data_IF_578821912195
#
_entry.id   IF_578821912195
#
_cell.length_a   1.000
_cell.length_b   1.000
_cell.length_c   1.000
_cell.angle_alpha   90.00
_cell.angle_beta   90.00
_cell.angle_gamma   90.00
#
_symmetry.space_group_name_H-M   'P 1'
#
loop_
_entity.id
_entity.type
_entity.pdbx_description
1 polymer ?
#
# COMPACT_ATOMS: atom_id res chain seq x y z
N UNK A 1 -2.15 22.35 27.30
CA UNK A 1 -1.15 22.11 26.17
C UNK A 1 -2.72 20.74 25.94
N UNK A 2 -2.99 21.21 24.65
CA UNK A 2 -3.98 20.11 24.01
C UNK A 2 -3.11 19.72 22.82
N UNK A 3 -2.82 18.10 23.05
CA UNK A 3 -2.62 16.89 22.32
C UNK A 3 -3.95 16.99 21.19
N UNK A 4 -3.44 17.23 20.29
CA UNK A 4 -3.94 16.91 19.37
C UNK A 4 -3.97 15.38 18.64
N UNK A 5 -5.24 14.66 18.89
CA UNK A 5 -5.38 13.52 18.83
C UNK A 5 -5.49 13.59 17.42
N UNK A 6 -4.53 12.81 16.78
CA UNK A 6 -4.46 12.47 15.07
C UNK A 6 -5.40 11.41 14.77
N UNK A 7 -6.72 12.25 14.58
CA UNK A 7 -8.10 11.49 13.60
C UNK A 7 -7.57 10.62 12.79
N UNK A 8 -6.53 9.74 12.55
CA UNK A 8 -6.17 8.71 11.34
C UNK A 8 -7.34 7.83 11.04
N UNK A 9 -8.90 8.28 10.49
CA UNK A 9 -9.98 7.65 10.29
C UNK A 9 -9.51 6.98 8.67
N UNK A 10 -9.65 5.64 9.01
CA UNK A 10 -8.69 5.04 7.92
C UNK A 10 -10.00 4.77 6.62
N UNK A 11 -9.40 5.21 5.66
CA UNK A 11 -9.62 5.72 4.38
C UNK A 11 -9.74 4.56 3.32
N UNK A 12 -10.67 3.71 3.24
CA UNK A 12 -10.69 2.76 2.24
C UNK A 12 -10.03 3.11 0.73
N UNK A 13 -9.20 3.14 0.20
CA UNK A 13 -8.90 3.04 -1.38
C UNK A 13 -9.45 1.94 -1.86
N UNK A 14 -9.76 2.22 -2.97
CA UNK A 14 -10.04 0.92 -3.63
C UNK A 14 -9.81 1.09 -5.40
N UNK A 15 -8.76 -0.01 -5.85
CA UNK A 15 -8.57 -0.07 -7.05
C UNK A 15 -8.80 -1.14 -8.02
N UNK A 16 -9.83 -0.50 -9.96
CA UNK A 16 -9.97 -1.75 -10.17
C UNK A 16 -8.96 -1.99 -10.94
N UNK A 17 -9.04 -3.45 -11.04
CA UNK A 17 -8.21 -4.54 -11.71
C UNK A 17 -8.80 -5.06 -12.97
N UNK A 18 -9.88 -5.12 -13.09
CA UNK A 18 -10.89 -5.75 -14.62
C UNK A 18 -10.08 -4.13 -15.56
N UNK A 19 -10.50 -5.03 -16.62
CA UNK A 19 -9.94 -3.98 -17.86
C UNK A 19 -8.65 -3.36 -17.80
N UNK A 20 -7.81 -3.36 -17.02
CA UNK A 20 -6.34 -2.80 -16.75
C UNK A 20 -5.53 -3.64 -17.60
N UNK A 21 -4.43 -3.22 -18.49
CA UNK A 21 -3.93 -3.94 -18.71
C UNK A 21 -2.71 -4.65 -17.90
N UNK A 22 -1.98 -5.80 -17.90
CA UNK A 22 -1.13 -6.46 -16.77
C UNK A 22 0.40 -5.72 -16.71
N UNK A 23 0.68 -4.98 -17.45
CA UNK A 23 1.80 -4.52 -17.26
C UNK A 23 1.61 -3.28 -16.79
N UNK A 24 0.39 -2.26 -16.81
CA UNK A 24 0.35 -1.57 -15.99
C UNK A 24 -0.24 -1.45 -14.65
N UNK A 25 -0.85 -2.87 -14.12
CA UNK A 25 -0.76 -3.50 -12.75
C UNK A 25 0.32 -3.52 -12.41
N UNK A 26 1.05 -4.18 -12.78
CA UNK A 26 2.52 -5.00 -12.58
C UNK A 26 3.62 -3.21 -12.36
N UNK A 27 3.62 -2.51 -12.81
CA UNK A 27 3.92 -1.27 -12.46
C UNK A 27 3.35 -0.28 -11.01
N UNK A 28 2.51 -0.54 -11.03
CA UNK A 28 1.49 0.16 -9.77
C UNK A 28 2.09 -0.55 -8.72
N UNK A 29 2.16 -0.03 -7.58
CA UNK A 29 2.64 -0.46 -5.96
C UNK A 29 1.66 0.36 -4.76
N UNK A 30 0.98 -0.90 -3.98
CA UNK A 30 0.60 -0.01 -2.53
C UNK A 30 1.86 0.09 -1.56
N UNK A 31 1.66 1.00 -0.93
CA UNK A 31 2.89 1.07 0.59
C UNK A 31 1.55 1.89 1.74
N UNK A 32 2.19 0.54 2.98
CA UNK A 32 1.21 0.80 4.04
C UNK A 32 2.41 1.11 5.22
N UNK A 33 2.55 1.77 5.94
CA UNK A 33 3.26 2.42 6.84
C UNK A 33 2.17 2.19 8.51
N UNK A 34 3.26 2.15 9.30
CA UNK A 34 2.69 1.42 10.59
C UNK A 34 3.20 2.76 11.80
N UNK A 35 3.33 3.81 11.29
CA UNK A 35 3.76 5.11 11.72
C UNK A 35 5.18 4.92 13.20
N UNK A 36 5.58 3.20 13.09
CA UNK A 36 6.93 3.22 13.95
C UNK A 36 7.92 2.81 13.03
N UNK A 37 8.43 3.23 11.94
CA UNK A 37 9.36 2.43 11.43
C UNK A 37 9.19 1.50 10.45
N UNK A 38 7.82 0.33 10.50
CA UNK A 38 7.52 -0.63 9.88
C UNK A 38 6.95 -0.44 8.51
N UNK A 39 6.97 -1.14 7.31
CA UNK A 39 5.94 -0.92 5.97
C UNK A 39 5.32 -2.29 5.84
N UNK A 40 4.73 -2.61 4.65
CA UNK A 40 4.38 -3.09 3.83
C UNK A 40 4.04 -2.51 2.35
N UNK A 41 4.65 -3.47 1.57
CA UNK A 41 4.32 -2.89 0.17
C UNK A 41 3.99 -3.82 -0.95
N UNK A 42 3.35 -3.73 -1.90
CA UNK A 42 3.52 -5.04 -3.09
C UNK A 42 3.13 -4.24 -4.40
N UNK A 43 2.76 -5.11 -5.61
CA UNK A 43 2.06 -4.38 -6.49
C UNK A 43 0.77 -4.80 -6.37
N UNK A 44 0.28 -3.91 -7.39
CA UNK A 44 -1.23 -3.81 -7.40
C UNK A 44 -2.19 -5.14 -7.50
N UNK A 45 -1.12 -6.11 -8.69
CA UNK A 45 -1.67 -7.51 -9.07
C UNK A 45 -1.59 -8.57 -8.11
N UNK A 46 -0.87 -8.21 -7.03
CA UNK A 46 -0.04 -9.35 -6.08
C UNK A 46 0.78 -9.72 -6.06
N UNK A 47 1.83 -9.85 -7.76
CA UNK A 47 2.62 -10.42 -8.44
C UNK A 47 3.77 -9.88 -7.46
N UNK A 48 5.15 -11.10 -7.42
CA UNK A 48 6.27 -10.87 -6.51
C UNK A 48 6.86 -10.39 -7.60
N UNK A 49 6.89 -9.40 -8.12
CA UNK A 49 7.99 -9.06 -9.43
C UNK A 49 9.48 -8.24 -9.32
N UNK A 50 9.62 -7.73 -7.67
CA UNK A 50 10.61 -6.88 -7.44
C UNK A 50 11.42 -7.64 -6.27
N UNK A 51 13.02 -7.23 -6.53
CA UNK A 51 13.29 -8.07 -5.20
C UNK A 51 13.18 -7.27 -3.39
N UNK A 52 12.12 -6.32 -3.47
CA UNK A 52 11.77 -5.54 -2.11
C UNK A 52 10.14 -5.42 -2.09
N UNK A 53 9.54 -6.32 -1.67
CA UNK A 53 8.58 -6.59 -0.69
C UNK A 53 8.20 -6.24 0.36
N UNK A 54 7.80 -5.50 0.89
CA UNK A 54 8.32 -5.32 2.78
C UNK A 54 7.03 -6.09 3.07
N UNK A 55 7.52 -6.33 4.23
CA UNK A 55 6.41 -7.17 5.16
C UNK A 55 6.10 -6.37 6.51
N UNK A 56 5.28 -5.83 6.88
CA UNK A 56 4.82 -4.97 7.77
C UNK A 56 5.42 -5.76 9.25
N UNK A 57 6.09 -5.17 10.06
CA UNK A 57 6.65 -5.47 11.43
C UNK A 57 6.59 -4.57 12.16
#
# INVERSE_FOLDING_TARGET
MQTSSYDASRQALTFPLRGRPLESLLDTEWLLTNSRGGFACGTVAGCNTRRYHGLLV
#
